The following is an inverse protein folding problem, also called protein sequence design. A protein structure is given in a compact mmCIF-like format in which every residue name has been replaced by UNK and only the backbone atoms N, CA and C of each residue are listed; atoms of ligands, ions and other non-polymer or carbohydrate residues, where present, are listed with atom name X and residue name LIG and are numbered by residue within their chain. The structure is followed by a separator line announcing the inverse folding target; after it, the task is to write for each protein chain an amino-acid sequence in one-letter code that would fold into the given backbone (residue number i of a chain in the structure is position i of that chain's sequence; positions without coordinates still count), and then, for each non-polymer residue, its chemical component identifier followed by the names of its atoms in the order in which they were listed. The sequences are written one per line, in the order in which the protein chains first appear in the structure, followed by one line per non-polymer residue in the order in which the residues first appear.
data_IF_509053200555
#
_entry.id   IF_509053200555
#
_cell.length_a   1.000
_cell.length_b   1.000
_cell.length_c   1.000
_cell.angle_alpha   90.00
_cell.angle_beta   90.00
_cell.angle_gamma   90.00
#
_symmetry.space_group_name_H-M   'P 1'
#
loop_
_entity.id
_entity.type
_entity.pdbx_description
1 polymer ?
#
# COMPACT_ATOMS: atom_id res chain seq x y z
N UNK A 1 -6.71 -13.97 -14.22
CA UNK A 1 -4.84 -13.36 -14.33
C UNK A 1 -4.58 -14.60 -14.28
N UNK A 2 -3.63 -14.80 -15.29
CA UNK A 2 -3.05 -15.90 -15.77
C UNK A 2 -1.17 -16.15 -14.83
N UNK A 3 -0.80 -16.79 -14.79
CA UNK A 3 0.70 -17.05 -14.19
C UNK A 3 2.19 -16.22 -14.85
N UNK A 4 1.60 -15.89 -16.36
CA UNK A 4 2.67 -15.12 -16.44
C UNK A 4 3.18 -13.64 -16.28
N UNK A 5 1.68 -13.17 -16.22
CA UNK A 5 1.21 -11.89 -15.88
C UNK A 5 2.12 -11.35 -14.96
N UNK A 6 1.82 -12.54 -13.72
CA UNK A 6 2.32 -12.26 -12.37
C UNK A 6 3.88 -12.11 -12.32
N UNK A 7 4.47 -13.19 -13.15
CA UNK A 7 5.82 -13.43 -13.44
C UNK A 7 6.36 -12.43 -13.55
N UNK A 8 5.94 -11.74 -15.08
CA UNK A 8 6.57 -10.75 -15.97
C UNK A 8 6.65 -9.01 -14.90
N UNK A 9 5.32 -9.25 -14.29
CA UNK A 9 5.22 -7.98 -13.13
C UNK A 9 6.19 -8.33 -12.22
N UNK A 10 6.47 -9.44 -11.73
CA UNK A 10 7.56 -9.14 -10.40
C UNK A 10 8.58 -9.26 -10.92
N UNK A 11 9.15 -9.55 -12.29
CA UNK A 11 10.49 -9.10 -12.45
C UNK A 11 10.80 -7.80 -12.97
N UNK A 12 10.02 -7.24 -13.88
CA UNK A 12 9.88 -5.75 -13.79
C UNK A 12 9.35 -4.88 -12.65
N UNK A 13 8.75 -5.05 -11.88
CA UNK A 13 8.35 -4.64 -10.85
C UNK A 13 9.45 -4.43 -9.34
N UNK A 14 10.17 -5.43 -9.47
CA UNK A 14 11.72 -6.15 -7.88
C UNK A 14 12.13 -4.47 -7.95
N UNK A 15 12.73 -4.17 -8.98
CA UNK A 15 14.22 -3.05 -9.08
C UNK A 15 13.07 -1.94 -9.05
N UNK A 16 11.89 -1.41 -9.35
CA UNK A 16 11.22 -0.24 -9.17
C UNK A 16 10.73 -0.19 -8.14
N UNK A 17 10.13 -1.26 -7.12
CA UNK A 17 9.69 -1.24 -5.81
C UNK A 17 11.07 -0.79 -4.91
N UNK A 18 12.37 -1.77 -5.32
CA UNK A 18 13.24 -1.74 -4.51
C UNK A 18 13.63 0.05 -3.92
N UNK A 19 13.60 0.88 -5.46
CA UNK A 19 13.85 2.09 -5.73
C UNK A 19 12.69 2.91 -4.93
N UNK A 20 11.54 2.60 -5.37
CA UNK A 20 10.47 3.54 -4.53
C UNK A 20 10.36 3.26 -3.09
N UNK A 21 10.60 2.12 -2.34
CA UNK A 21 10.55 1.68 -1.37
C UNK A 21 11.66 2.46 -0.23
N UNK A 22 12.79 2.12 -1.07
CA UNK A 22 14.13 2.98 -0.33
C UNK A 22 14.09 4.04 -0.35
N UNK A 23 12.84 4.90 -1.68
CA UNK A 23 13.13 6.24 -1.73
C UNK A 23 12.21 7.02 -0.35
N UNK A 24 11.18 6.28 -0.54
CA UNK A 24 9.81 6.60 0.61
C UNK A 24 10.23 6.50 1.74
N UNK A 25 10.93 5.19 2.36
CA UNK A 25 11.77 4.87 3.78
C UNK A 25 12.85 6.32 4.26
N UNK A 26 13.93 6.71 3.17
CA UNK A 26 14.62 7.57 3.31
C UNK A 26 14.01 8.96 3.20
N UNK A 27 13.35 9.34 2.68
CA UNK A 27 12.41 10.72 2.91
C UNK A 27 11.50 10.69 3.80
N UNK A 28 10.79 9.71 3.97
CA UNK A 28 10.04 9.39 5.22
C UNK A 28 10.80 9.97 6.55
N UNK A 29 12.01 8.92 6.63
CA UNK A 29 12.97 9.35 7.78
C UNK A 29 13.41 10.83 7.62
N UNK A 30 13.98 11.33 6.89
CA UNK A 30 14.33 12.28 6.58
C UNK A 30 13.30 13.77 6.55
N UNK A 31 12.13 13.57 6.42
CA UNK A 31 11.15 14.47 6.58
C UNK A 31 10.86 14.37 8.30
N UNK A 32 10.48 13.11 8.79
CA UNK A 32 10.48 12.85 10.19
C UNK A 32 10.93 13.81 10.65
N UNK A 33 12.29 13.92 10.58
CA UNK A 33 13.39 14.40 11.60
C UNK A 33 13.09 15.89 11.36
N UNK A 34 12.60 16.61 9.94
CA UNK A 34 12.24 18.17 9.57
C UNK A 34 11.65 18.38 10.56
N UNK A 35 10.32 17.93 10.52
CA UNK A 35 8.81 17.92 11.29
C UNK A 35 8.95 17.62 11.97
N UNK A 36 10.24 17.25 13.40
CA UNK A 36 10.09 16.82 14.39
C UNK A 36 9.23 15.79 15.27
N UNK A 37 8.94 14.83 13.77
CA UNK A 37 7.55 13.83 14.25
C UNK A 37 8.27 12.35 15.31
N UNK A 38 7.75 11.96 16.17
CA UNK A 38 8.43 10.94 17.02
C UNK A 38 9.29 10.06 16.23
N UNK A 39 9.97 9.09 16.41
CA UNK A 39 10.67 8.30 15.77
C UNK A 39 9.72 7.10 14.94
N UNK A 40 9.10 6.35 16.12
CA UNK A 40 8.46 5.07 16.12
C UNK A 40 7.49 5.70 14.84
N UNK A 41 6.44 7.01 15.21
CA UNK A 41 5.82 7.14 14.38
C UNK A 41 5.97 7.78 12.95
N UNK A 42 7.68 8.25 12.74
CA UNK A 42 7.62 8.38 11.25
C UNK A 42 7.98 7.33 10.66
N UNK A 43 8.82 6.08 11.28
CA UNK A 43 8.79 4.99 10.52
C UNK A 43 7.58 4.30 10.12
N UNK A 44 6.51 4.34 11.19
CA UNK A 44 5.61 3.87 10.41
C UNK A 44 4.87 4.47 9.83
N UNK A 45 4.55 5.80 10.00
CA UNK A 45 4.07 6.32 8.22
C UNK A 45 5.04 6.18 7.27
N UNK A 46 5.96 6.21 7.08
CA UNK A 46 6.85 5.76 5.75
C UNK A 46 6.78 4.74 5.47
N UNK A 47 7.02 3.24 6.55
CA UNK A 47 6.52 1.81 5.92
C UNK A 47 5.04 1.82 5.32
N UNK A 48 4.15 2.52 6.10
CA UNK A 48 2.69 2.16 5.38
C UNK A 48 2.52 2.99 3.98
N UNK A 49 3.44 3.79 3.74
CA UNK A 49 3.58 4.76 2.78
C UNK A 49 4.08 4.32 1.79
N UNK A 50 4.94 3.18 1.83
CA UNK A 50 6.56 2.65 1.07
C UNK A 50 5.47 1.63 0.47
N UNK A 51 4.78 0.34 1.06
CA UNK A 51 4.42 -0.96 0.74
C UNK A 51 2.74 -1.17 0.43
N UNK A 52 2.13 -0.98 1.84
CA UNK A 52 0.30 -1.83 1.49
C UNK A 52 -0.29 -1.01 2.83
N UNK A 53 0.35 0.27 3.32
CA UNK A 53 -0.45 0.95 4.40
C UNK A 53 -0.54 0.10 5.64
N UNK A 54 -1.64 -0.26 5.73
CA UNK A 54 -2.23 -0.85 7.31
C UNK A 54 -1.47 -1.95 7.36
N UNK A 55 -1.21 -3.17 6.57
CA UNK A 55 -0.44 -4.19 6.61
C UNK A 55 1.22 -4.37 7.08
N UNK A 56 1.61 -3.03 6.25
CA UNK A 56 3.16 -2.65 6.72
C UNK A 56 3.44 -2.38 8.00
N UNK A 57 2.35 -1.33 8.45
CA UNK A 57 2.25 -0.77 9.40
C UNK A 57 2.13 -1.75 10.89
N UNK A 58 1.49 -2.55 11.07
CA UNK A 58 0.92 -3.89 11.87
C UNK A 58 2.32 -4.62 11.65
N UNK A 59 2.82 -5.16 10.09
CA UNK A 59 4.08 -5.83 10.70
C UNK A 59 5.10 -5.43 10.87
N UNK A 60 5.91 -4.03 11.27
CA UNK A 60 6.82 -3.06 11.43
C UNK A 60 6.68 -2.88 13.16
N UNK A 61 5.18 -2.36 13.60
CA UNK A 61 5.14 -2.15 15.04
C UNK A 61 5.75 -2.77 16.00
N UNK A 62 5.66 -4.59 15.64
CA UNK A 62 6.15 -5.31 17.03
C UNK A 62 7.48 -5.20 16.68
N UNK A 63 8.33 -5.13 15.61
CA UNK A 63 9.60 -4.92 15.41
C UNK A 63 10.47 -3.95 15.97
N UNK A 64 9.91 -2.74 15.64
CA UNK A 64 9.94 -1.31 16.55
C UNK A 64 9.88 -0.85 17.79
N UNK A 65 8.45 -2.00 18.21
CA UNK A 65 8.49 -1.86 19.60
C UNK A 65 7.42 -0.47 19.82
N UNK A 66 6.97 -0.15 19.18
CA UNK A 66 5.83 0.80 19.19
C UNK A 66 4.80 1.42 20.16
N UNK A 67 4.53 2.40 20.60
CA UNK A 67 3.41 2.61 21.50
C UNK A 67 1.80 2.66 20.60
N UNK A 68 0.97 1.81 21.39
CA UNK A 68 -0.07 1.50 20.45
C UNK A 68 -0.92 3.08 19.89
N UNK A 69 -0.58 4.19 20.45
CA UNK A 69 -1.44 5.70 20.04
C UNK A 69 0.10 5.85 18.86
N UNK A 70 1.03 5.75 18.78
CA UNK A 70 1.66 5.54 17.45
C UNK A 70 1.47 4.59 16.27
N UNK A 71 1.13 3.59 16.64
CA UNK A 71 0.48 2.85 15.33
C UNK A 71 -0.92 3.16 15.14
N UNK A 72 -1.79 3.82 16.07
CA UNK A 72 -2.92 4.69 15.50
C UNK A 72 -2.87 5.45 14.96
N UNK A 73 -1.47 6.75 15.30
CA UNK A 73 -1.62 7.80 14.49
C UNK A 73 -1.02 7.43 13.15
N UNK A 74 -0.28 6.51 12.68
CA UNK A 74 -0.14 6.08 11.32
C UNK A 74 -0.75 5.99 10.55
N UNK A 75 -1.96 4.57 11.00
CA UNK A 75 -3.23 4.03 10.02
C UNK A 75 -3.92 5.54 10.57
N UNK A 76 -4.00 6.26 11.06
CA UNK A 76 -5.01 7.50 10.61
C UNK A 76 -4.61 8.04 9.74
N UNK A 77 -3.36 8.05 9.54
CA UNK A 77 -2.70 9.22 8.49
C UNK A 77 -2.81 9.03 7.03
N UNK A 78 -2.69 7.70 7.11
CA UNK A 78 -2.28 6.34 5.81
C UNK A 78 -3.98 6.21 5.32
N UNK A 79 -5.17 6.10 6.32
CA UNK A 79 -6.24 5.91 5.92
C UNK A 79 -7.32 6.47 5.20
N UNK A 80 -6.72 8.08 6.09
CA UNK A 80 -7.26 9.54 5.64
C UNK A 80 -6.68 9.88 4.29
N UNK A 81 -5.61 9.39 4.01
CA UNK A 81 -5.13 10.00 2.49
C UNK A 81 -5.59 9.12 1.83
N UNK A 82 -5.75 7.74 2.09
CA UNK A 82 -6.69 6.90 1.44
C UNK A 82 -7.60 7.23 0.93
N UNK A 83 -8.52 7.46 1.71
CA UNK A 83 -9.96 7.99 1.51
C UNK A 83 -9.65 9.23 0.30
N UNK A 84 -8.65 10.02 0.43
CA UNK A 84 -8.82 11.38 -0.76
C UNK A 84 -8.55 10.41 -1.47
N UNK A 85 -7.19 9.79 -1.79
CA UNK A 85 -6.78 8.83 -2.86
C UNK A 85 -7.83 8.47 -3.67
N UNK A 86 -8.24 7.47 -3.08
CA UNK A 86 -9.52 6.42 -3.65
C UNK A 86 -10.47 7.47 -5.26
N UNK A 87 -10.86 8.91 -4.63
CA UNK A 87 -11.41 9.73 -5.28
C UNK A 87 -10.95 10.50 -6.22
N UNK A 88 -9.39 11.16 -6.07
CA UNK A 88 -8.49 12.19 -6.35
C UNK A 88 -7.43 11.47 -7.46
N UNK A 89 -7.23 10.39 -7.53
CA UNK A 89 -6.72 9.58 -8.17
C UNK A 89 -7.17 9.44 -10.11
N UNK A 90 -8.34 8.59 -9.76
CA UNK A 90 -9.14 8.48 -11.08
C UNK A 90 -9.27 9.68 -11.77
N UNK A 91 -9.71 10.73 -10.80
CA UNK A 91 -10.13 12.31 -11.42
C UNK A 91 -8.82 13.08 -11.67
N UNK A 92 -7.67 12.62 -11.09
CA UNK A 92 -6.55 13.77 -11.69
C UNK A 92 -6.17 12.16 -13.33
N UNK A 93 -6.43 11.31 -13.25
CA UNK A 93 -5.67 10.60 -14.33
C UNK A 93 -6.22 10.47 -15.64
N UNK A 94 -7.98 10.62 -15.23
CA UNK A 94 -8.83 11.18 -16.77
C UNK A 94 -8.49 12.72 -17.18
N UNK A 95 -7.93 13.24 -15.90
CA UNK A 95 -7.85 14.83 -16.39
C UNK A 95 -6.29 14.88 -17.39
N UNK A 96 -5.87 13.99 -16.55
CA UNK A 96 -4.39 13.86 -17.61
C UNK A 96 -4.55 12.82 -19.03
N UNK A 97 -5.78 12.26 -19.41
CA UNK A 97 -5.84 11.54 -20.28
C UNK A 97 -4.82 9.77 -19.97
N UNK A 98 -4.28 9.65 -19.31
CA UNK A 98 -3.44 8.41 -18.92
C UNK A 98 -4.21 7.43 -19.59
N UNK A 99 -3.70 5.99 -19.82
CA UNK A 99 -3.71 5.08 -20.41
C UNK A 99 -4.05 4.32 -18.97
N UNK A 100 -4.71 3.01 -19.24
CA UNK A 100 -5.33 2.11 -18.07
C UNK A 100 -4.08 1.67 -17.29
N UNK A 101 -3.23 1.04 -18.12
CA UNK A 101 -1.80 0.67 -17.82
C UNK A 101 -1.19 1.84 -16.74
N UNK A 102 -0.92 2.89 -17.34
CA UNK A 102 -0.03 4.10 -16.63
C UNK A 102 -0.61 4.16 -15.49
N UNK A 103 -2.28 4.86 -15.41
CA UNK A 103 -3.18 4.88 -13.94
C UNK A 103 -2.86 4.00 -12.99
N UNK A 104 -2.78 2.63 -13.77
CA UNK A 104 -3.16 1.12 -12.98
C UNK A 104 -1.43 0.74 -12.01
N UNK A 105 -0.54 1.44 -12.90
CA UNK A 105 1.29 1.51 -12.17
C UNK A 105 1.28 2.82 -11.33
N UNK A 106 0.73 3.86 -11.66
CA UNK A 106 0.76 5.23 -10.92
C UNK A 106 0.16 4.88 -9.27
N UNK A 107 -1.31 4.42 -9.86
CA UNK A 107 -2.22 4.10 -8.39
C UNK A 107 -1.68 3.30 -7.85
N UNK A 108 -0.60 1.82 -8.37
CA UNK A 108 0.05 1.24 -7.15
C UNK A 108 0.96 1.74 -6.76
N UNK A 109 1.43 2.66 -7.29
CA UNK A 109 2.99 3.22 -6.56
C UNK A 109 2.52 4.38 -5.23
N UNK A 110 1.68 5.01 -5.86
CA UNK A 110 1.38 6.36 -5.22
C UNK A 110 0.30 5.93 -3.88
N UNK A 111 -1.00 5.04 -4.16
CA UNK A 111 -1.76 5.11 -2.95
C UNK A 111 -0.96 3.88 -1.88
N UNK A 112 -2.01 4.30 -1.00
CA UNK A 112 -0.58 3.51 0.06
C UNK A 112 -1.49 2.15 0.39
N UNK A 113 -2.68 1.75 0.42
CA UNK A 113 -3.25 0.78 0.63
C UNK A 113 -4.24 -0.13 -0.38
N UNK A 114 -3.83 -1.49 -0.50
CA UNK A 114 -4.41 -2.14 -1.39
C UNK A 114 -5.93 -2.37 -1.88
N UNK A 115 -6.55 -1.48 -0.77
CA UNK A 115 -8.16 -1.48 -0.85
C UNK A 115 -8.13 -0.13 -2.00
N UNK A 116 -8.00 0.53 -1.37
CA UNK A 116 -8.37 2.01 -2.57
C UNK A 116 -7.69 1.86 -3.29
N UNK A 117 -6.45 1.22 -3.88
CA UNK A 117 -5.52 0.84 -5.36
C UNK A 117 -6.68 0.21 -6.12
N UNK A 118 -7.76 -0.99 -5.54
CA UNK A 118 -8.51 -1.65 -5.92
C UNK A 118 -9.61 -1.04 -6.21
N UNK A 119 -10.12 -0.41 -5.25
CA UNK A 119 -11.17 0.55 -5.53
C UNK A 119 -10.86 1.97 -6.48
N UNK A 120 -9.84 2.83 -6.76
CA UNK A 120 -9.50 3.68 -7.62
C UNK A 120 -9.71 2.71 -9.33
N UNK A 121 -8.45 1.69 -8.89
CA UNK A 121 -8.33 0.84 -10.66
C UNK A 121 -9.89 0.56 -11.26
N UNK A 122 -10.86 0.01 -9.87
CA UNK A 122 -12.31 -0.14 -10.87
C UNK A 122 -13.03 0.74 -11.01
N UNK A 123 -12.83 2.12 -10.19
CA UNK A 123 -13.22 3.40 -11.16
C UNK A 123 -12.72 3.63 -12.58
N UNK A 124 -11.39 3.72 -12.38
CA UNK A 124 -10.99 3.57 -13.44
C UNK A 124 -11.53 2.82 -15.08
N UNK A 125 -10.97 1.61 -14.99
CA UNK A 125 -11.44 0.62 -15.76
C UNK A 125 -10.62 -1.05 -15.16
N UNK A 126 -11.42 -1.96 -15.75
CA UNK A 126 -10.93 -3.25 -15.85
C UNK A 126 -9.14 -3.66 -16.26
N UNK A 127 -8.56 -3.02 -16.92
CA UNK A 127 -7.25 -3.13 -16.95
C UNK A 127 -6.11 -2.76 -16.28
N UNK A 128 -6.54 -1.08 -15.45
CA UNK A 128 -6.04 0.03 -14.20
C UNK A 128 -6.23 -1.13 -13.37
N UNK A 129 -7.44 -1.93 -13.11
CA UNK A 129 -7.62 -2.71 -11.86
C UNK A 129 -6.77 -3.67 -11.65
N UNK A 130 -6.55 -4.37 -12.68
CA UNK A 130 -6.11 -5.27 -12.92
C UNK A 130 -4.36 -5.09 -12.49
N UNK A 131 -3.95 -4.22 -13.39
CA UNK A 131 -2.82 -3.86 -13.67
C UNK A 131 -2.14 -3.13 -11.89
N UNK A 132 -2.74 -2.35 -11.37
CA UNK A 132 -2.53 -1.91 -10.25
C UNK A 132 -2.63 -3.17 -8.96
N UNK A 133 -3.93 -4.16 -8.86
CA UNK A 133 -3.55 -4.89 -7.96
C UNK A 133 -3.03 -5.74 -7.95
N UNK A 134 -2.09 -6.17 -9.15
CA UNK A 134 -0.73 -6.81 -9.14
C UNK A 134 0.37 -6.59 -9.17
N UNK A 135 0.48 -5.11 -9.34
CA UNK A 135 1.95 -4.66 -8.78
C UNK A 135 1.41 -4.18 -7.23
N UNK A 136 0.61 -3.80 -6.56
CA UNK A 136 0.62 -3.87 -5.09
C UNK A 136 0.68 -4.78 -4.80
N UNK A 137 0.17 -6.26 -4.88
CA UNK A 137 0.31 -7.42 -4.17
C UNK A 137 1.62 -7.89 -4.15
N UNK A 138 2.53 -7.77 -5.18
CA UNK A 138 3.87 -7.98 -5.38
C UNK A 138 4.85 -6.96 -4.70
N UNK A 139 4.38 -5.36 -4.67
CA UNK A 139 5.04 -4.59 -3.56
C UNK A 139 4.59 -5.00 -1.85
N UNK A 140 3.70 -5.68 -1.77
CA UNK A 140 3.22 -6.39 -0.45
C UNK A 140 4.88 -7.53 0.04
N UNK A 141 4.91 -8.28 -0.98
CA UNK A 141 6.50 -9.09 -0.79
C UNK A 141 7.58 -8.60 0.21
N UNK A 142 7.30 -6.75 0.22
CA UNK A 142 8.27 -6.20 0.69
C UNK A 142 8.64 -6.03 2.25
N UNK A 143 7.14 -6.33 2.55
CA UNK A 143 7.28 -6.22 4.38
C UNK A 143 8.49 -7.14 4.90
N UNK A 144 8.65 -8.34 4.24
CA UNK A 144 9.78 -9.66 4.73
C UNK A 144 10.97 -8.74 4.63
N UNK A 145 11.64 -8.00 3.61
CA UNK A 145 12.88 -7.64 3.74
C UNK A 145 12.81 -6.38 4.17
N UNK A 146 11.80 -5.69 4.49
CA UNK A 146 12.17 -4.13 4.75
C UNK A 146 11.83 -4.41 6.58
N UNK A 147 10.99 -6.07 7.07
CA UNK A 147 11.26 -6.03 8.34
C UNK A 147 12.70 -6.20 8.81
N UNK A 148 12.99 -7.39 8.47
CA UNK A 148 14.44 -8.03 8.57
C UNK A 148 15.26 -6.42 8.38
N UNK A 149 15.65 -5.47 7.61
CA UNK A 149 16.48 -4.52 7.93
C UNK A 149 15.99 -3.79 9.39
N UNK A 150 14.66 -3.14 9.47
CA UNK A 150 14.53 -2.58 10.70
C UNK A 150 14.85 -3.47 11.50
N UNK A 151 14.64 -4.91 11.86
CA UNK A 151 15.31 -6.05 12.73
C UNK A 151 16.57 -5.64 13.12
N UNK A 152 17.37 -5.64 12.55
CA UNK A 152 19.00 -5.15 12.21
C UNK A 152 19.26 -4.08 12.53
N UNK A 153 18.42 -2.91 12.81
CA UNK A 153 18.74 -0.95 12.61
C UNK A 153 17.97 -0.80 14.10
N UNK A 154 17.46 -1.45 14.22
CA UNK A 154 16.83 -1.17 15.74
C UNK A 154 17.03 -1.29 16.97
N UNK A 155 17.62 -0.77 17.72
CA UNK A 155 18.72 -0.84 19.05
C UNK A 155 17.57 -2.04 19.95
N UNK A 156 16.54 -2.04 19.59
CA UNK A 156 16.00 -3.37 20.48
C UNK A 156 15.07 -3.89 19.72
N UNK A 157 15.59 -4.78 18.27
CA UNK A 157 14.67 -4.80 17.80
C UNK A 157 14.73 -6.46 17.93
N UNK A 158 13.53 -6.55 18.18
CA UNK A 158 13.03 -8.77 18.11
C UNK A 158 12.75 -8.99 16.80
N UNK A 159 14.07 -10.08 16.60
CA UNK A 159 14.01 -10.76 15.47
C UNK A 159 12.78 -12.18 15.54
N UNK A 160 12.11 -12.10 16.67
CA UNK A 160 11.23 -13.35 16.83
C UNK A 160 10.20 -12.53 16.18
N UNK A 161 9.82 -11.30 15.97
CA UNK A 161 8.15 -10.79 15.71
C UNK A 161 8.56 -10.28 14.44
N UNK A 162 8.78 -10.78 13.41
CA UNK A 162 8.85 -10.35 12.01
C UNK A 162 7.91 -12.09 12.19
N UNK A 163 6.58 -11.47 11.20
CA UNK A 163 5.98 -12.24 10.98
C UNK A 163 5.69 -12.18 9.60
N UNK A 164 5.84 -13.48 8.81
CA UNK A 164 5.74 -13.56 7.31
C UNK A 164 3.87 -13.38 7.52
N UNK A 165 3.77 -12.68 6.20
CA UNK A 165 2.19 -12.14 5.63
C UNK A 165 1.40 -13.32 4.79
N UNK A 166 0.99 -14.30 5.53
CA UNK A 166 0.28 -15.37 5.02
C UNK A 166 -0.31 -15.17 3.81
N UNK A 167 -1.78 -13.48 3.98
CA UNK A 167 -2.19 -13.30 2.90
C UNK A 167 -1.56 -13.79 1.22
N UNK A 168 0.06 -13.72 1.20
CA UNK A 168 0.73 -13.97 0.01
C UNK A 168 0.74 -15.08 -0.54
N UNK A 169 0.73 -16.06 0.34
CA UNK A 169 0.94 -17.35 -0.09
C UNK A 169 -0.93 -18.34 -0.13
N UNK A 170 -2.19 -17.40 0.12
CA UNK A 170 -3.05 -17.57 -0.53
C UNK A 170 -3.51 -17.03 -1.77
N UNK A 171 -2.79 -15.70 -1.82
CA UNK A 171 -2.63 -15.51 -2.81
C UNK A 171 -2.20 -15.87 -4.32
N UNK A 172 -0.95 -16.78 -4.12
CA UNK A 172 -0.42 -17.67 -4.77
C UNK A 172 -0.98 -18.76 -5.25
N UNK A 173 -1.28 -19.55 -4.41
CA UNK A 173 -2.09 -21.17 -4.76
C UNK A 173 -3.38 -20.52 -5.29
N UNK A 174 -4.03 -18.87 -5.01
CA UNK A 174 -5.36 -19.19 -5.67
C UNK A 174 -4.79 -18.58 -7.31
N UNK A 175 -3.75 -18.32 -7.50
CA UNK A 175 -3.18 -18.26 -8.90
C UNK A 175 -3.17 -19.35 -9.53
N UNK A 176 -2.55 -20.38 -8.82
CA UNK A 176 -2.41 -21.71 -9.31
C UNK A 176 -3.63 -22.96 -9.18
N UNK A 177 -4.09 -22.32 -8.15
CA UNK A 177 -5.84 -22.85 -8.08
C UNK A 177 -6.22 -22.97 -9.44
N UNK A 178 -6.30 -21.54 -10.22
CA UNK A 178 -7.22 -20.52 -11.30
C UNK A 178 -6.48 -21.06 -12.54
N UNK A 179 -5.20 -21.69 -12.20
CA UNK A 179 -4.38 -21.98 -13.44
C UNK A 179 -4.45 -23.51 -13.87
N UNK A 180 -5.08 -24.33 -12.81
CA UNK A 180 -5.00 -25.88 -13.24
C UNK A 180 -6.51 -26.17 -13.30
N UNK A 181 -7.55 -25.24 -13.02
CA UNK A 181 -8.83 -25.51 -12.87
C UNK A 181 -9.57 -24.16 -13.80
N UNK A 182 -9.18 -24.11 -15.37
CA UNK A 182 -9.97 -23.06 -16.05
C UNK A 182 -10.96 -23.00 -16.13
N UNK A 183 -11.90 -24.45 -16.25
CA UNK A 183 -13.18 -24.78 -15.84
C UNK A 183 -14.22 -24.15 -15.15
N UNK A 184 -13.54 -23.42 -14.32
CA UNK A 184 -14.47 -22.97 -13.62
C UNK A 184 -14.47 -21.00 -13.54
N UNK A 185 -14.88 -20.63 -14.52
CA UNK A 185 -14.28 -19.10 -15.32
C UNK A 185 -15.56 -18.32 -14.94
N UNK A 186 -16.89 -19.22 -14.82
CA UNK A 186 -18.49 -18.67 -14.69
C UNK A 186 -18.19 -18.56 -12.62
N UNK A 187 -17.72 -18.99 -12.08
CA UNK A 187 -17.75 -19.12 -10.49
C UNK A 187 -16.33 -18.11 -10.10
N UNK A 188 -15.58 -17.76 -11.22
CA UNK A 188 -14.78 -16.98 -10.74
C UNK A 188 -15.04 -15.81 -10.67
N UNK A 189 -16.23 -15.39 -11.92
CA UNK A 189 -16.71 -14.07 -11.97
C UNK A 189 -17.25 -13.84 -10.59
N UNK A 190 -18.41 -14.93 -10.02
CA UNK A 190 -18.74 -14.55 -8.72
C UNK A 190 -17.76 -14.26 -7.40
N UNK A 191 -16.91 -15.11 -7.38
CA UNK A 191 -15.47 -15.21 -6.49
C UNK A 191 -15.15 -13.58 -6.29
N UNK A 192 -14.94 -12.93 -7.75
CA UNK A 192 -14.83 -11.50 -8.11
C UNK A 192 -15.88 -10.61 -7.70
N UNK A 193 -17.16 -10.38 -7.93
CA UNK A 193 -17.53 -10.35 -7.31
C UNK A 193 -18.10 -9.83 -5.84
N UNK A 194 -17.67 -11.10 -5.05
CA UNK A 194 -17.94 -11.23 -3.70
C UNK A 194 -16.92 -10.74 -3.18
N UNK A 195 -15.82 -10.77 -3.54
CA UNK A 195 -14.51 -10.20 -3.10
C UNK A 195 -14.39 -8.90 -3.50
N UNK A 196 -14.67 -8.03 -4.24
CA UNK A 196 -15.25 -6.77 -4.43
C UNK A 196 -16.45 -5.83 -3.38
N UNK A 197 -17.64 -7.01 -2.94
CA UNK A 197 -18.13 -6.42 -1.99
C UNK A 197 -17.60 -6.66 -0.59
N UNK A 198 -17.30 -7.52 -0.57
CA UNK A 198 -16.88 -7.95 1.03
C UNK A 198 -15.09 -6.96 1.22
N UNK A 199 -14.73 -6.12 0.19
CA UNK A 199 -13.77 -4.72 0.13
C UNK A 199 -14.64 -3.93 0.47
N UNK A 200 -15.50 -3.46 -0.12
CA UNK A 200 -16.36 -2.30 0.58
C UNK A 200 -16.54 -2.43 2.24
N UNK A 201 -17.16 -3.41 2.59
CA UNK A 201 -17.89 -3.68 3.70
C UNK A 201 -16.38 -3.28 4.70
N UNK A 202 -15.24 -4.31 4.03
CA UNK A 202 -13.99 -3.83 4.89
C UNK A 202 -13.77 -2.25 5.19
N UNK A 203 -13.47 -1.80 4.32
CA UNK A 203 -13.60 -0.29 3.92
C UNK A 203 -14.11 0.47 5.07
N UNK A 204 -15.34 0.32 5.03
CA UNK A 204 -16.67 0.30 5.77
C UNK A 204 -15.87 0.67 7.21
N UNK A 205 -15.81 -0.50 7.68
CA UNK A 205 -16.08 -1.21 9.00
C UNK A 205 -14.40 -0.10 9.52
N UNK A 206 -13.66 -0.33 8.33
CA UNK A 206 -12.02 0.60 8.94
C UNK A 206 -12.37 2.02 8.75
N UNK A 207 -13.18 2.50 8.37
CA UNK A 207 -13.31 4.06 8.40
C UNK A 207 -14.27 4.20 9.76
N UNK A 208 -15.37 3.01 9.95
CA UNK A 208 -16.16 3.92 11.29
C UNK A 208 -15.51 3.39 12.45
N UNK A 209 -14.08 3.25 12.32
CA UNK A 209 -13.18 2.92 13.39
C UNK A 209 -12.25 4.49 14.17
N UNK A 210 -12.34 5.32 12.98
CA UNK A 210 -11.76 6.40 12.94
C UNK A 210 -12.45 7.51 13.62
N UNK A 211 -11.93 8.34 14.74
CA UNK A 211 -12.96 9.08 14.80
C UNK A 211 -12.33 10.72 14.59
N UNK A 212 -13.03 11.71 14.63
CA UNK A 212 -12.33 12.79 14.47
C UNK A 212 -11.66 13.50 15.57
N UNK A 213 -11.95 12.78 16.84
CA UNK A 213 -11.10 13.22 18.14
C UNK A 213 -9.41 12.29 17.88
N UNK A 214 -9.56 11.23 16.94
CA UNK A 214 -8.43 10.91 17.16
C UNK A 214 -7.63 11.20 16.20
N UNK A 215 -8.24 11.58 14.94
CA UNK A 215 -7.44 12.64 13.86
C UNK A 215 -7.42 13.79 14.22
N UNK A 216 -7.15 14.57 15.36
CA UNK A 216 -6.89 16.07 16.07
C UNK A 216 -6.19 15.33 17.34
N UNK A 217 -5.85 14.29 17.44
CA UNK A 217 -4.66 13.55 18.92
C UNK A 217 -3.55 13.17 17.43
N UNK A 218 -3.65 12.57 16.67
CA UNK A 218 -2.58 12.28 15.53
C UNK A 218 -1.52 13.48 15.39
N UNK A 219 -2.19 15.08 15.32
CA UNK A 219 -1.12 16.17 14.94
C UNK A 219 -1.20 16.47 13.50
N UNK A 220 -0.83 17.64 13.92
CA UNK A 220 -0.99 18.36 12.29
C UNK A 220 0.90 17.89 11.61
N UNK A 221 1.63 17.83 12.79
CA UNK A 221 2.90 17.27 12.36
C UNK A 221 2.92 16.03 11.50
N UNK A 222 2.33 14.76 12.03
CA UNK A 222 2.02 13.40 11.15
C UNK A 222 1.75 13.49 9.94
N UNK A 223 0.04 14.22 10.35
CA UNK A 223 -0.27 14.74 8.63
C UNK A 223 0.71 15.34 7.53
N UNK A 224 1.44 16.42 8.36
CA UNK A 224 2.60 17.19 7.02
C UNK A 224 3.53 16.06 6.85
N UNK A 225 3.73 15.06 7.28
CA UNK A 225 4.85 14.10 7.57
C UNK A 225 3.97 13.35 5.78
N UNK A 226 2.89 12.66 6.04
CA UNK A 226 2.22 11.77 5.29
C UNK A 226 1.43 12.50 3.81
N UNK A 227 1.03 13.45 4.16
CA UNK A 227 0.76 14.64 2.80
C UNK A 227 2.25 15.11 2.27
N UNK A 228 3.11 15.39 2.74
CA UNK A 228 4.21 15.93 1.57
C UNK A 228 4.77 14.29 1.09
N UNK A 229 5.20 13.59 1.79
CA UNK A 229 5.58 11.69 1.06
C UNK A 229 4.61 11.78 0.17
N UNK A 230 3.60 11.35 0.41
CA UNK A 230 2.13 11.38 -0.53
C UNK A 230 2.29 12.05 -2.24
N UNK A 231 2.98 13.30 -1.46
CA UNK A 231 2.96 14.36 -3.15
C UNK A 231 3.82 13.92 -3.89
N UNK A 232 4.80 13.83 -3.08
CA UNK A 232 6.41 13.58 -3.60
C UNK A 232 6.24 12.45 -4.34
N UNK A 233 5.92 11.19 -3.70
CA UNK A 233 5.99 10.40 -4.34
C UNK A 233 5.08 9.83 -5.55
N UNK A 234 3.62 10.34 -5.76
CA UNK A 234 2.49 10.81 -6.59
C UNK A 234 3.53 11.50 -7.67
N UNK A 235 3.88 12.68 -7.51
CA UNK A 235 4.54 13.36 -8.72
C UNK A 235 5.76 12.70 -9.13
N UNK A 236 6.83 12.21 -8.03
CA UNK A 236 7.67 11.68 -8.80
C UNK A 236 7.51 10.93 -9.62
N UNK A 237 6.44 9.13 -9.09
CA UNK A 237 6.17 8.08 -9.72
C UNK A 237 5.10 8.18 -11.65
N UNK A 238 4.44 9.68 -11.01
CA UNK A 238 3.75 9.84 -12.21
C UNK A 238 4.81 10.44 -13.67
N UNK A 239 5.56 11.61 -13.45
CA UNK A 239 6.81 11.63 -13.84
C UNK A 239 7.58 10.24 -14.71
N UNK A 240 7.91 9.64 -14.06
CA UNK A 240 8.46 8.74 -14.70
C UNK A 240 8.08 7.59 -15.12
N UNK A 241 6.87 7.35 -14.87
CA UNK A 241 4.95 6.42 -16.09
C UNK A 241 5.18 7.80 -17.33
N UNK A 242 5.23 9.01 -17.39
CA UNK A 242 4.48 9.62 -18.23
C UNK A 242 5.85 10.30 -19.40
N UNK A 243 6.97 10.01 -19.17
CA UNK A 243 8.63 9.68 -19.65
C UNK A 243 8.65 8.70 -20.34
#
# INVERSE_FOLDING_TARGET
MGLEEVITASKSGFVQTLISVSLVMTGGIVLGRLLRVEKNTTLLIAAGTAICGGSAIAAVAPIIKSENYQNSFALIVVFVLNAIALLLFPFIGQRLGLSQEVFGNWAAIAIHDTSSVVGAGAIYGEKALQVATTVKLIRALWIIPLSIVLAFFSKNGDKRSIKFPWFILLFVAAIFFANIFPAFESSYAHFSWLGRRAMVVALFLIGSNITLHQIKQSGTRCFLLGVTLWVVTAAFSLFLLTR
#
